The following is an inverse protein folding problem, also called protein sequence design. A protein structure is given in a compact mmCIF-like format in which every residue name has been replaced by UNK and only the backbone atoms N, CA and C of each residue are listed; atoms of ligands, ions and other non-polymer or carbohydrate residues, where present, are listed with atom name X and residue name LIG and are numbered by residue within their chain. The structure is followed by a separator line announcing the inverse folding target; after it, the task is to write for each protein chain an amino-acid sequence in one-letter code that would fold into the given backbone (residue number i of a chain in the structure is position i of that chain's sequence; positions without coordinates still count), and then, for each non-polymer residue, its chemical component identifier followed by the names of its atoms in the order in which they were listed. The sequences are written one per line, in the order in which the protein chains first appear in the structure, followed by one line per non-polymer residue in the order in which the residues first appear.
data_IF_487779068345
#
_entry.id   IF_487779068345
#
_cell.length_a   1.000
_cell.length_b   1.000
_cell.length_c   1.000
_cell.angle_alpha   90.00
_cell.angle_beta   90.00
_cell.angle_gamma   90.00
#
_symmetry.space_group_name_H-M   'P 1'
#
loop_
_entity.id
_entity.type
_entity.pdbx_description
1 polymer ?
#
# COMPACT_ATOMS: atom_id res chain seq x y z
N UNK A 1 -12.74 24.00 -32.18
CA UNK A 1 -12.43 22.65 -30.76
C UNK A 1 -13.39 22.94 -29.60
N UNK A 2 -14.41 21.68 -29.56
CA UNK A 2 -15.22 21.98 -28.34
C UNK A 2 -14.57 21.81 -27.09
N UNK A 3 -14.83 22.62 -25.89
CA UNK A 3 -14.03 22.19 -24.97
C UNK A 3 -13.83 21.09 -24.25
N UNK A 4 -12.62 20.67 -23.94
CA UNK A 4 -12.79 19.39 -23.52
C UNK A 4 -13.73 19.69 -21.87
N UNK A 5 -14.32 18.66 -22.22
CA UNK A 5 -15.03 18.08 -20.65
C UNK A 5 -14.26 17.38 -19.85
N UNK A 6 -13.98 18.06 -18.60
CA UNK A 6 -12.79 18.19 -17.72
C UNK A 6 -12.87 16.21 -17.12
N UNK A 7 -11.48 15.87 -17.80
CA UNK A 7 -11.76 14.35 -17.87
C UNK A 7 -11.55 13.54 -16.25
N UNK A 8 -11.18 14.61 -15.38
CA UNK A 8 -11.12 14.36 -13.87
C UNK A 8 -12.36 13.41 -13.80
N UNK A 9 -13.63 13.47 -14.29
CA UNK A 9 -14.98 13.32 -14.04
C UNK A 9 -15.26 11.39 -14.81
N UNK A 10 -14.45 10.68 -15.15
CA UNK A 10 -15.35 9.75 -15.52
C UNK A 10 -14.68 8.53 -15.51
N UNK A 11 -13.79 7.79 -14.55
CA UNK A 11 -14.69 6.88 -14.41
C UNK A 11 -15.32 5.75 -13.46
N UNK A 12 -16.27 5.34 -13.73
CA UNK A 12 -17.65 5.13 -13.11
C UNK A 12 -17.05 3.66 -11.65
N UNK A 13 -18.26 3.40 -10.96
CA UNK A 13 -17.62 2.47 -10.45
C UNK A 13 -17.43 0.80 -10.99
N UNK A 14 -17.24 0.21 -10.81
CA UNK A 14 -16.83 -1.07 -11.25
C UNK A 14 -17.94 -2.19 -10.87
N UNK A 15 -18.26 -1.88 -10.10
CA UNK A 15 -19.32 -3.15 -9.34
C UNK A 15 -20.63 -2.49 -8.88
N UNK A 16 -21.61 -3.73 -8.71
CA UNK A 16 -22.73 -3.10 -8.35
C UNK A 16 -23.12 -3.92 -6.99
N UNK A 17 -23.30 -3.35 -6.31
CA UNK A 17 -23.93 -4.15 -4.51
C UNK A 17 -25.44 -4.06 -5.20
N UNK A 18 -26.06 -4.85 -4.88
CA UNK A 18 -27.66 -5.27 -4.77
C UNK A 18 -27.58 -6.01 -3.07
N UNK A 19 -29.18 -6.17 -2.20
CA UNK A 19 -29.35 -6.39 -0.84
C UNK A 19 -30.74 -6.33 -1.38
N UNK A 20 -30.76 -7.83 -0.66
CA UNK A 20 -32.15 -8.11 -0.26
C UNK A 20 -32.20 -8.78 1.56
N UNK A 21 -33.48 -8.96 1.46
CA UNK A 21 -33.13 -9.66 3.38
C UNK A 21 -32.62 -10.83 3.30
N UNK A 22 -32.22 -10.95 2.85
CA UNK A 22 -31.91 -12.67 2.76
C UNK A 22 -30.14 -12.68 1.73
N UNK A 23 -29.87 -11.96 1.09
CA UNK A 23 -28.65 -11.96 0.75
C UNK A 23 -27.89 -10.78 -0.10
N UNK A 24 -26.88 -10.55 -0.28
CA UNK A 24 -25.61 -9.41 -0.12
C UNK A 24 -25.05 -10.05 -1.77
N UNK A 25 -25.31 -9.38 -2.54
CA UNK A 25 -24.86 -9.38 -4.24
C UNK A 25 -24.07 -8.38 -4.44
N UNK A 26 -22.75 -8.75 -5.00
CA UNK A 26 -21.84 -7.73 -5.77
C UNK A 26 -21.51 -8.76 -6.86
N UNK A 27 -21.95 -7.62 -8.08
CA UNK A 27 -21.49 -7.94 -9.69
C UNK A 27 -20.51 -7.30 -9.95
N UNK A 28 -19.17 -7.80 -10.77
CA UNK A 28 -18.17 -7.29 -11.53
C UNK A 28 -17.81 -8.34 -12.54
N UNK A 29 -17.88 -7.78 -13.64
CA UNK A 29 -17.27 -8.21 -15.11
C UNK A 29 -17.60 -9.97 -15.20
N UNK A 30 -19.05 -9.77 -15.14
CA UNK A 30 -19.89 -11.04 -15.39
C UNK A 30 -19.92 -12.52 -14.16
N UNK A 31 -18.86 -11.59 -13.58
CA UNK A 31 -18.47 -12.66 -12.02
C UNK A 31 -19.53 -12.30 -10.72
N UNK A 32 -20.31 -13.19 -10.05
CA UNK A 32 -21.25 -12.52 -8.97
C UNK A 32 -20.83 -13.15 -7.76
N UNK A 33 -20.40 -12.20 -6.79
CA UNK A 33 -20.26 -12.55 -4.91
C UNK A 33 -21.98 -12.40 -4.86
N UNK A 34 -21.79 -13.86 -4.54
CA UNK A 34 -23.20 -14.11 -3.07
C UNK A 34 -22.70 -14.19 -1.83
N UNK A 35 -23.39 -13.67 -0.81
CA UNK A 35 -22.86 -13.58 0.81
C UNK A 35 -24.38 -14.00 1.43
N UNK A 36 -24.81 -14.79 1.70
CA UNK A 36 -25.89 -15.29 2.65
C UNK A 36 -25.67 -14.92 4.13
N UNK A 37 -26.21 -13.58 4.55
CA UNK A 37 -26.02 -13.12 5.93
C UNK A 37 -26.15 -13.66 7.09
N UNK A 38 -27.21 -14.85 7.33
CA UNK A 38 -27.68 -16.10 8.27
C UNK A 38 -26.66 -17.13 8.63
N UNK A 39 -26.18 -17.65 7.21
CA UNK A 39 -24.93 -19.12 7.49
C UNK A 39 -23.59 -18.34 7.05
N UNK A 40 -23.24 -17.24 6.63
CA UNK A 40 -22.56 -16.67 6.62
C UNK A 40 -21.36 -17.21 5.70
N UNK A 41 -22.57 -17.62 4.50
CA UNK A 41 -21.56 -17.87 3.10
C UNK A 41 -21.23 -17.57 2.30
N UNK A 42 -20.09 -17.70 1.84
CA UNK A 42 -19.78 -16.65 0.22
C UNK A 42 -19.79 -17.41 -0.90
N UNK A 43 -20.10 -17.47 -1.56
CA UNK A 43 -20.80 -17.97 -2.61
C UNK A 43 -19.98 -17.63 -3.91
N UNK A 44 -19.58 -17.87 -5.02
CA UNK A 44 -18.91 -17.28 -6.48
C UNK A 44 -19.73 -17.98 -6.92
N UNK A 45 -20.21 -17.45 -8.61
CA UNK A 45 -21.31 -17.67 -9.46
C UNK A 45 -20.43 -16.98 -11.16
N UNK A 46 -20.47 -17.59 -11.58
CA UNK A 46 -20.09 -16.75 -13.19
C UNK A 46 -21.67 -17.01 -14.15
N UNK A 47 -22.00 -15.50 -14.42
CA UNK A 47 -23.53 -15.25 -15.07
C UNK A 47 -23.37 -15.73 -16.13
N UNK A 48 -21.90 -16.08 -16.86
CA UNK A 48 -22.30 -16.99 -18.42
C UNK A 48 -21.71 -18.25 -18.22
N UNK A 49 -22.11 -18.73 -17.00
CA UNK A 49 -21.43 -20.34 -16.85
C UNK A 49 -22.29 -21.34 -17.49
N UNK A 50 -22.21 -21.76 -18.82
CA UNK A 50 -23.02 -22.98 -19.46
C UNK A 50 -23.19 -24.16 -18.71
N UNK A 51 -22.56 -24.27 -17.60
CA UNK A 51 -22.91 -25.55 -16.58
C UNK A 51 -23.82 -24.97 -15.48
N UNK A 52 -24.28 -23.75 -15.21
CA UNK A 52 -25.74 -23.33 -14.41
C UNK A 52 -26.40 -22.41 -14.65
N UNK A 53 -27.11 -22.47 -15.81
CA UNK A 53 -27.89 -21.39 -16.22
C UNK A 53 -29.31 -20.58 -15.77
N UNK A 54 -29.12 -21.08 -14.48
CA UNK A 54 -30.03 -20.79 -13.48
C UNK A 54 -29.83 -19.52 -12.78
N UNK A 55 -28.17 -18.64 -12.89
CA UNK A 55 -27.64 -18.46 -11.83
C UNK A 55 -28.02 -16.67 -12.60
N UNK A 56 -28.54 -16.60 -13.61
CA UNK A 56 -28.50 -15.48 -14.19
C UNK A 56 -30.25 -14.90 -13.49
N UNK A 57 -31.22 -16.30 -14.16
CA UNK A 57 -32.48 -15.77 -13.45
C UNK A 57 -32.77 -15.57 -11.99
N UNK A 58 -31.85 -16.36 -11.13
CA UNK A 58 -31.62 -16.17 -9.77
C UNK A 58 -31.42 -14.52 -9.13
N UNK A 59 -30.34 -14.23 -9.84
CA UNK A 59 -29.66 -12.78 -10.04
C UNK A 59 -30.76 -11.64 -10.46
N UNK A 60 -31.39 -11.98 -11.66
CA UNK A 60 -32.89 -11.00 -11.74
C UNK A 60 -33.66 -11.16 -10.89
N UNK A 61 -33.96 -12.31 -10.24
CA UNK A 61 -34.74 -11.62 -8.52
C UNK A 61 -34.31 -11.37 -7.97
N UNK A 62 -33.29 -12.00 -7.90
CA UNK A 62 -32.35 -10.94 -6.37
C UNK A 62 -32.66 -9.36 -6.73
N UNK A 63 -32.35 -8.47 -8.27
CA UNK A 63 -31.92 -7.38 -8.42
C UNK A 63 -33.62 -6.75 -8.26
N UNK A 64 -34.98 -7.61 -8.79
CA UNK A 64 -36.64 -7.66 -8.19
C UNK A 64 -36.81 -6.94 -6.86
N UNK A 65 -36.32 -8.16 -5.98
CA UNK A 65 -36.40 -7.81 -4.83
C UNK A 65 -35.65 -6.89 -3.66
N UNK A 66 -34.72 -6.47 -4.81
CA UNK A 66 -33.63 -5.53 -3.70
C UNK A 66 -34.52 -4.33 -3.66
N UNK A 67 -34.16 -4.62 -2.14
CA UNK A 67 -33.94 -2.97 -1.50
C UNK A 67 -33.26 -1.59 -1.54
N UNK A 68 -32.26 -2.19 -2.02
CA UNK A 68 -30.44 -1.52 -1.92
C UNK A 68 -29.87 -1.90 -2.95
N UNK A 69 -30.06 -0.77 -4.25
CA UNK A 69 -28.82 -1.14 -5.30
C UNK A 69 -28.20 -0.20 -5.11
N UNK A 70 -26.15 -0.26 -5.69
CA UNK A 70 -25.45 0.61 -5.36
C UNK A 70 -24.24 0.65 -6.23
N UNK A 71 -23.95 1.79 -7.13
CA UNK A 71 -22.51 1.10 -7.42
C UNK A 71 -21.25 1.89 -6.66
N UNK A 72 -19.80 0.83 -7.06
CA UNK A 72 -19.14 0.63 -5.98
C UNK A 72 -17.78 0.36 -6.37
N UNK A 73 -16.65 0.47 -5.97
CA UNK A 73 -15.52 1.07 -6.18
C UNK A 73 -14.57 -0.51 -5.83
N UNK A 74 -15.13 -1.28 -4.88
CA UNK A 74 -14.93 -2.99 -4.80
C UNK A 74 -14.73 -3.53 -2.82
N UNK A 75 -14.20 -4.18 -2.83
CA UNK A 75 -13.95 -4.73 -1.32
C UNK A 75 -12.74 -4.02 -0.55
N UNK A 76 -13.25 -3.32 0.48
CA UNK A 76 -11.96 -3.13 1.50
C UNK A 76 -11.56 -4.08 2.51
N UNK A 77 -12.76 -4.39 2.77
CA UNK A 77 -12.65 -5.79 3.16
C UNK A 77 -13.88 -6.50 4.71
N UNK A 78 -13.63 -7.16 4.92
CA UNK A 78 -14.52 -7.91 6.29
C UNK A 78 -14.12 -7.82 8.08
N UNK A 79 -14.99 -7.50 8.42
CA UNK A 79 -14.34 -7.34 9.86
C UNK A 79 -15.45 -7.75 11.03
N UNK A 80 -15.29 -8.46 11.89
CA UNK A 80 -16.27 -9.14 13.12
C UNK A 80 -15.82 -8.35 14.30
N UNK A 81 -17.22 -7.27 14.57
CA UNK A 81 -17.32 -6.80 15.86
C UNK A 81 -17.55 -7.09 16.74
N UNK A 82 -18.46 -6.59 17.89
CA UNK A 82 -18.58 -6.71 19.00
C UNK A 82 -20.08 -7.82 18.62
N UNK A 83 -21.08 -7.33 18.05
CA UNK A 83 -22.44 -7.36 17.76
C UNK A 83 -22.49 -8.39 16.41
N UNK A 84 -22.12 -7.75 15.03
CA UNK A 84 -21.70 -8.02 14.00
C UNK A 84 -20.90 -7.94 13.23
N UNK A 85 -20.88 -8.79 12.25
CA UNK A 85 -19.79 -9.12 11.04
C UNK A 85 -20.08 -8.01 10.12
N UNK A 86 -19.56 -7.37 9.54
CA UNK A 86 -19.55 -5.99 8.52
C UNK A 86 -18.38 -6.43 6.92
N UNK A 87 -19.16 -6.12 5.78
CA UNK A 87 -18.41 -6.53 5.02
C UNK A 87 -18.14 -4.71 4.57
N UNK A 88 -17.38 -4.42 4.32
CA UNK A 88 -16.38 -2.79 4.10
C UNK A 88 -16.68 -2.92 2.45
N UNK A 89 -17.03 -1.81 1.71
CA UNK A 89 -16.78 -1.81 0.66
C UNK A 89 -16.31 0.19 0.67
N UNK A 90 -15.64 -0.05 -0.32
CA UNK A 90 -15.34 1.33 -1.59
C UNK A 90 -16.37 1.78 -2.08
N UNK A 91 -17.01 3.12 -1.23
CA UNK A 91 -18.25 3.90 -1.59
C UNK A 91 -18.00 4.80 -2.97
N UNK A 92 -16.84 5.73 -2.31
CA UNK A 92 -16.91 6.47 -3.49
C UNK A 92 -14.83 6.66 -3.29
N UNK A 93 -15.12 6.82 -4.68
CA UNK A 93 -13.23 6.96 -4.83
C UNK A 93 -12.74 8.36 -5.99
N UNK A 94 -11.78 8.94 -5.60
CA UNK A 94 -11.96 10.26 -6.45
C UNK A 94 -10.35 9.85 -7.51
N UNK A 95 -10.46 10.26 -8.65
CA UNK A 95 -8.86 10.00 -9.27
C UNK A 95 -8.19 10.54 -9.09
N UNK A 96 -6.89 10.44 -8.28
CA UNK A 96 -5.80 11.31 -8.41
C UNK A 96 -5.03 11.28 -9.47
N UNK A 97 -4.52 10.92 -10.26
CA UNK A 97 -3.60 10.83 -11.74
C UNK A 97 -3.48 9.90 -12.32
N UNK A 98 -2.88 9.60 -13.73
CA UNK A 98 -2.64 8.30 -14.21
C UNK A 98 -0.78 8.37 -13.86
N UNK A 99 -0.68 6.60 -13.30
CA UNK A 99 0.90 6.54 -13.13
C UNK A 99 0.94 5.70 -15.02
N UNK A 100 1.29 5.84 -15.60
CA UNK A 100 1.69 5.58 -17.01
C UNK A 100 0.29 5.59 -17.61
N UNK A 101 -0.61 4.44 -17.72
CA UNK A 101 -1.59 4.11 -17.63
C UNK A 101 -2.39 3.83 -16.79
N UNK A 102 -2.25 3.66 -15.24
CA UNK A 102 -2.78 3.13 -14.67
C UNK A 102 -3.35 4.15 -13.64
N UNK A 103 -5.05 3.77 -13.61
CA UNK A 103 -5.76 4.96 -12.72
C UNK A 103 -5.49 4.22 -11.23
N UNK A 104 -4.76 5.53 -10.40
CA UNK A 104 -4.62 5.77 -9.28
C UNK A 104 -6.00 6.45 -9.00
N UNK A 105 -6.63 6.06 -7.35
CA UNK A 105 -7.63 6.18 -6.79
C UNK A 105 -7.14 6.42 -5.37
N UNK A 106 -7.71 7.83 -4.83
CA UNK A 106 -8.05 7.50 -3.64
C UNK A 106 -9.50 7.70 -2.99
N UNK A 107 -9.92 6.95 -1.76
CA UNK A 107 -10.59 6.34 -1.11
C UNK A 107 -11.12 7.32 -0.06
N UNK A 108 -12.22 8.17 -0.68
CA UNK A 108 -12.72 9.14 0.00
C UNK A 108 -14.03 9.06 0.76
N UNK A 109 -14.59 7.48 0.01
CA UNK A 109 -15.54 7.03 1.88
C UNK A 109 -16.10 5.59 1.90
N UNK A 110 -16.40 4.63 3.06
CA UNK A 110 -16.09 3.51 3.15
C UNK A 110 -17.96 3.34 3.49
N UNK A 111 -18.17 2.18 2.72
CA UNK A 111 -19.59 1.83 3.46
C UNK A 111 -19.72 0.45 4.16
N UNK A 112 -20.42 0.40 5.67
CA UNK A 112 -20.12 -0.68 6.22
C UNK A 112 -21.72 -0.97 6.18
N UNK A 113 -21.54 -2.79 5.51
CA UNK A 113 -22.72 -3.16 5.12
C UNK A 113 -22.59 -4.33 6.40
N UNK A 114 -24.21 -4.11 7.50
CA UNK A 114 -24.27 -5.37 8.16
C UNK A 114 -24.33 -6.72 7.41
N UNK A 115 -23.51 -7.36 8.29
CA UNK A 115 -23.60 -8.91 7.60
C UNK A 115 -25.10 -9.61 9.00
N UNK A 116 -26.43 -9.45 9.10
CA UNK A 116 -27.07 -9.84 9.87
C UNK A 116 -28.74 -9.78 8.90
N UNK A 117 -29.47 -10.30 9.10
CA UNK A 117 -31.13 -10.34 8.82
C UNK A 117 -31.44 -9.39 8.97
N UNK A 118 -31.50 -8.22 8.63
CA UNK A 118 -32.44 -7.14 9.02
C UNK A 118 -32.12 -6.10 7.58
N UNK A 119 -33.02 -5.22 7.11
CA UNK A 119 -33.41 -4.41 5.91
C UNK A 119 -32.71 -2.96 6.13
N UNK A 120 -32.31 -3.18 7.63
CA UNK A 120 -31.47 -1.41 7.77
C UNK A 120 -29.84 -1.62 7.16
N UNK A 121 -29.63 -0.77 6.72
CA UNK A 121 -28.06 -0.51 6.36
C UNK A 121 -27.62 0.03 7.61
N UNK A 122 -27.39 0.87 8.41
CA UNK A 122 -27.59 1.14 9.84
C UNK A 122 -26.73 0.20 10.20
N UNK A 123 -25.58 0.09 10.88
CA UNK A 123 -24.26 -0.28 11.82
C UNK A 123 -24.77 -0.52 13.34
N UNK A 124 -24.62 -1.77 14.17
CA UNK A 124 -25.22 -1.34 15.33
C UNK A 124 -24.49 -0.42 16.33
N UNK A 125 -25.00 0.45 16.90
CA UNK A 125 -24.76 1.33 17.98
C UNK A 125 -23.71 1.14 19.08
N UNK A 126 -24.11 -0.30 19.60
CA UNK A 126 -22.42 -1.09 20.38
C UNK A 126 -21.21 -1.12 19.30
N UNK A 127 -21.41 -1.00 17.93
CA UNK A 127 -20.20 -1.37 17.05
C UNK A 127 -19.80 0.25 16.73
N UNK A 128 -20.53 1.36 16.84
CA UNK A 128 -20.21 2.65 15.97
C UNK A 128 -19.09 2.91 16.50
N UNK A 129 -18.41 2.90 17.59
CA UNK A 129 -17.42 3.52 18.02
C UNK A 129 -15.96 2.88 17.72
N UNK A 130 -15.88 1.72 17.06
CA UNK A 130 -15.23 1.30 16.44
C UNK A 130 -15.25 1.07 14.60
N UNK A 131 -16.27 1.31 14.12
CA UNK A 131 -16.96 2.08 13.01
C UNK A 131 -16.01 3.78 12.38
N UNK A 132 -16.07 4.44 13.61
CA UNK A 132 -15.98 5.77 13.92
C UNK A 132 -14.31 5.65 13.61
N UNK A 133 -13.57 4.87 14.79
CA UNK A 133 -12.30 5.07 14.49
C UNK A 133 -11.46 4.07 13.22
N UNK A 134 -12.09 3.52 12.30
CA UNK A 134 -11.95 3.19 11.04
C UNK A 134 -12.24 4.87 10.03
N UNK A 135 -13.24 5.27 10.50
CA UNK A 135 -13.27 6.00 9.67
C UNK A 135 -12.84 7.07 9.81
N UNK A 136 -12.31 7.93 11.04
CA UNK A 136 -11.14 8.48 11.16
C UNK A 136 -9.63 8.87 10.42
N UNK A 137 -9.22 7.16 10.28
CA UNK A 137 -8.14 6.97 9.71
C UNK A 137 -8.58 7.45 8.18
N UNK A 138 -9.65 6.72 7.90
CA UNK A 138 -9.89 7.54 6.50
C UNK A 138 -9.85 8.56 5.58
N UNK A 139 -10.59 9.42 6.93
CA UNK A 139 -10.53 10.95 6.61
C UNK A 139 -9.53 11.48 6.86
N UNK A 140 -8.57 11.15 7.15
CA UNK A 140 -6.55 11.39 6.71
C UNK A 140 -6.53 11.29 5.25
N UNK A 141 -7.63 10.47 4.10
CA UNK A 141 -7.16 10.51 2.37
C UNK A 141 -6.17 10.15 2.60
N UNK A 142 -5.34 8.70 3.13
CA UNK A 142 -4.51 8.22 2.70
C UNK A 142 -4.11 7.10 2.00
N UNK A 143 -5.80 6.48 1.55
CA UNK A 143 -5.68 5.12 1.06
C UNK A 143 -5.73 5.49 -0.36
N UNK A 144 -4.89 4.46 -1.15
CA UNK A 144 -4.93 5.01 -2.43
C UNK A 144 -5.04 3.41 -2.97
N UNK A 145 -5.57 2.92 -4.18
CA UNK A 145 -5.43 2.43 -4.98
C UNK A 145 -5.51 2.14 -6.48
N UNK A 146 -4.81 1.26 -7.33
CA UNK A 146 -5.41 1.11 -8.57
C UNK A 146 -5.87 -0.40 -8.97
N UNK A 147 -6.98 -0.31 -9.66
CA UNK A 147 -7.64 -1.73 -10.68
C UNK A 147 -6.03 -2.28 -11.54
N UNK A 148 -5.21 -1.49 -12.00
CA UNK A 148 -4.07 -2.08 -13.38
C UNK A 148 -2.63 -1.60 -12.94
N UNK A 149 -2.51 -1.15 -11.43
CA UNK A 149 -1.31 -1.46 -11.05
C UNK A 149 -1.05 -2.04 -10.04
N UNK A 150 0.12 -2.48 -9.48
CA UNK A 150 0.50 -2.93 -8.21
C UNK A 150 1.44 -1.64 -7.31
N UNK A 151 0.80 -0.72 -6.69
CA UNK A 151 0.97 0.51 -5.54
C UNK A 151 1.62 -0.43 -4.41
N UNK A 152 1.85 -1.46 -4.49
CA UNK A 152 2.21 -1.85 -2.98
C UNK A 152 3.76 -2.28 -3.15
N UNK A 153 4.39 -2.64 -4.39
CA UNK A 153 5.64 -2.55 -5.12
C UNK A 153 5.85 -1.69 -5.75
N UNK A 154 7.43 -1.68 -5.73
CA UNK A 154 8.37 -0.53 -6.50
C UNK A 154 8.31 -0.56 -8.10
N UNK A 155 8.18 0.31 -8.61
CA UNK A 155 8.97 0.16 -9.98
C UNK A 155 9.78 -0.71 -10.39
N UNK A 156 10.91 -0.84 -10.28
CA UNK A 156 11.82 -1.67 -10.16
C UNK A 156 11.69 -3.21 -9.82
N UNK A 157 11.32 -3.71 -8.86
CA UNK A 157 10.70 -5.05 -8.42
C UNK A 157 9.37 -5.36 -9.55
N UNK A 158 8.59 -4.71 -9.80
CA UNK A 158 7.90 -4.96 -10.94
C UNK A 158 8.09 -4.95 -12.20
N UNK A 159 9.04 -4.36 -12.61
CA UNK A 159 9.42 -4.60 -14.16
C UNK A 159 10.53 -5.73 -14.36
N UNK A 160 11.40 -6.07 -12.99
CA UNK A 160 11.99 -7.19 -12.87
C UNK A 160 10.98 -8.41 -12.86
N UNK A 161 10.14 -8.65 -12.08
CA UNK A 161 9.32 -9.34 -12.24
C UNK A 161 8.75 -10.06 -13.54
N UNK A 162 8.15 -8.74 -14.48
CA UNK A 162 7.50 -9.04 -15.80
C UNK A 162 8.41 -9.86 -16.41
N UNK A 163 10.11 -9.21 -16.53
CA UNK A 163 11.05 -9.32 -17.49
C UNK A 163 11.32 -10.97 -17.08
N UNK A 164 11.09 -11.44 -16.04
CA UNK A 164 11.73 -12.75 -15.83
C UNK A 164 10.51 -13.91 -15.78
N UNK A 165 9.38 -13.46 -15.90
CA UNK A 165 7.86 -14.14 -16.06
C UNK A 165 8.34 -14.36 -17.86
N UNK A 166 8.18 -13.53 -18.90
CA UNK A 166 8.37 -14.03 -19.79
C UNK A 166 9.29 -14.66 -19.99
N UNK A 167 10.27 -15.21 -19.52
CA UNK A 167 11.62 -16.17 -19.63
C UNK A 167 10.85 -17.72 -19.12
N UNK A 168 9.67 -17.70 -18.41
CA UNK A 168 9.22 -18.95 -18.15
C UNK A 168 8.13 -19.90 -18.35
N UNK A 169 7.97 -20.93 -18.64
CA UNK A 169 6.66 -21.53 -19.11
C UNK A 169 6.15 -22.02 -18.66
N UNK A 170 4.88 -21.88 -18.44
CA UNK A 170 3.71 -21.69 -17.45
C UNK A 170 3.07 -23.29 -17.55
N UNK A 171 2.64 -23.98 -16.15
CA UNK A 171 1.83 -25.14 -15.90
C UNK A 171 0.80 -24.79 -15.68
N UNK A 172 -0.04 -25.73 -15.91
CA UNK A 172 -1.36 -25.68 -15.57
C UNK A 172 -2.39 -24.55 -14.70
N UNK A 173 -1.63 -24.71 -13.70
CA UNK A 173 -2.26 -23.70 -12.38
C UNK A 173 -1.25 -22.76 -12.54
N UNK A 174 -0.37 -22.62 -13.31
CA UNK A 174 0.26 -21.41 -13.55
C UNK A 174 -0.68 -20.41 -14.43
N UNK A 175 -1.33 -20.92 -15.60
CA UNK A 175 -2.16 -20.12 -16.36
C UNK A 175 -3.39 -19.83 -15.66
N UNK A 176 -3.85 -20.04 -14.93
CA UNK A 176 -5.02 -19.71 -14.46
C UNK A 176 -4.82 -18.66 -13.76
N UNK A 177 -3.27 -18.74 -12.90
CA UNK A 177 -2.83 -17.59 -12.11
C UNK A 177 -2.20 -16.65 -12.73
N UNK A 178 -1.85 -16.87 -13.89
CA UNK A 178 -1.07 -15.90 -15.30
C UNK A 178 -3.01 -14.97 -15.79
N UNK A 179 -3.90 -15.44 -16.10
CA UNK A 179 -4.82 -15.16 -16.43
C UNK A 179 -5.75 -14.08 -15.48
N UNK A 180 -5.78 -14.51 -14.21
CA UNK A 180 -6.30 -14.34 -13.16
C UNK A 180 -5.01 -12.57 -12.51
N UNK A 181 -4.10 -12.36 -13.09
CA UNK A 181 -3.13 -11.77 -12.67
C UNK A 181 -3.46 -10.78 -13.64
N UNK A 182 -3.22 -11.00 -14.96
CA UNK A 182 -3.32 -10.33 -15.75
C UNK A 182 -4.45 -9.26 -15.88
N UNK A 183 -5.99 -10.07 -15.54
CA UNK A 183 -7.17 -8.85 -15.28
C UNK A 183 -7.01 -8.72 -13.95
N UNK A 184 -6.72 -8.98 -12.80
CA UNK A 184 -6.30 -8.24 -11.68
C UNK A 184 -5.76 -8.64 -10.79
N UNK A 185 -3.95 -7.67 -11.46
CA UNK A 185 -3.06 -7.58 -10.81
C UNK A 185 -2.72 -6.94 -9.49
N UNK A 186 -3.37 -5.87 -9.04
CA UNK A 186 -3.36 -5.46 -7.63
C UNK A 186 -3.95 -6.26 -6.69
N UNK A 187 -4.68 -7.47 -7.26
CA UNK A 187 -5.76 -8.13 -5.96
C UNK A 187 -4.85 -9.25 -5.40
N UNK A 188 -3.82 -9.84 -6.52
CA UNK A 188 -3.37 -11.50 -6.73
C UNK A 188 -1.58 -11.68 -6.10
N UNK A 189 -0.87 -10.40 -6.38
CA UNK A 189 0.62 -10.61 -6.34
C UNK A 189 0.89 -9.19 -5.15
N UNK A 190 0.42 -8.26 -4.45
CA UNK A 190 0.40 -7.63 -3.75
C UNK A 190 1.60 -7.82 -2.29
N UNK A 191 2.33 -6.69 -2.05
CA UNK A 191 2.65 -6.90 -0.71
C UNK A 191 1.55 -6.76 0.42
N UNK A 192 1.97 -7.88 0.75
CA UNK A 192 0.98 -7.88 2.19
C UNK A 192 1.27 -6.98 3.25
N UNK A 193 2.67 -6.34 3.20
CA UNK A 193 3.12 -5.29 4.28
C UNK A 193 2.50 -4.02 4.35
N UNK A 194 2.78 -3.89 2.84
CA UNK A 194 2.20 -1.95 1.96
C UNK A 194 0.27 -2.13 2.09
N UNK A 195 -0.42 -3.16 2.31
CA UNK A 195 -1.74 -3.64 1.48
C UNK A 195 -1.85 -3.05 3.17
N UNK A 196 -2.84 -1.94 3.76
CA UNK A 196 -3.19 -1.49 5.12
C UNK A 196 -4.70 -2.57 4.83
N UNK A 197 -4.94 -3.28 4.11
CA UNK A 197 -6.40 -3.48 4.27
C UNK A 197 -6.35 -5.43 4.10
N UNK A 198 -4.82 -5.70 4.11
CA UNK A 198 -4.68 -6.66 3.71
C UNK A 198 -5.26 -8.19 4.91
N UNK A 199 -5.34 -7.18 6.66
CA UNK A 199 -5.44 -8.21 7.18
C UNK A 199 -7.41 -8.32 7.31
N UNK A 200 -7.79 -7.44 6.83
CA UNK A 200 -9.35 -7.49 6.11
C UNK A 200 -9.93 -8.14 5.38
N UNK A 201 -8.89 -7.89 4.19
CA UNK A 201 -9.48 -8.81 3.23
C UNK A 201 -8.82 -10.58 2.99
N UNK A 202 -8.87 -11.16 4.60
CA UNK A 202 -8.90 -12.15 5.34
C UNK A 202 -9.52 -13.33 4.62
N UNK A 203 -10.65 -13.12 4.68
CA UNK A 203 -11.89 -14.32 4.29
C UNK A 203 -11.82 -14.50 2.91
N UNK A 204 -10.75 -13.27 2.27
CA UNK A 204 -11.06 -13.51 0.64
C UNK A 204 -9.66 -13.90 -0.03
N UNK A 205 -9.06 -14.75 0.81
CA UNK A 205 -7.50 -15.09 0.19
C UNK A 205 -7.21 -16.17 -1.10
N UNK A 206 -8.38 -16.70 -1.41
CA UNK A 206 -8.66 -17.34 -2.49
C UNK A 206 -8.19 -16.49 -3.65
N UNK A 207 -8.01 -17.28 -4.64
CA UNK A 207 -7.47 -16.73 -5.89
C UNK A 207 -9.04 -16.19 -6.68
N UNK A 208 -9.89 -17.48 -6.53
CA UNK A 208 -11.55 -16.71 -7.13
C UNK A 208 -12.09 -15.42 -6.54
N UNK A 209 -11.85 -14.95 -5.29
CA UNK A 209 -12.23 -13.32 -4.95
C UNK A 209 -11.18 -12.34 -5.33
N UNK A 210 -10.26 -12.67 -6.24
CA UNK A 210 -9.37 -11.54 -6.53
C UNK A 210 -10.09 -10.89 -7.79
N UNK A 211 -10.93 -10.88 -8.29
CA UNK A 211 -12.25 -9.68 -9.07
C UNK A 211 -12.59 -8.76 -7.58
N UNK A 212 -13.34 -8.94 -6.64
CA UNK A 212 -13.51 -8.37 -5.69
C UNK A 212 -12.77 -7.68 -4.58
N UNK A 213 -11.31 -8.22 -4.41
CA UNK A 213 -10.67 -7.37 -3.69
C UNK A 213 -10.05 -6.32 -4.01
N UNK A 214 -9.56 -5.29 -3.16
CA UNK A 214 -9.09 -4.05 -3.51
C UNK A 214 -7.79 -3.56 -2.45
N UNK A 215 -6.74 -4.26 -2.38
CA UNK A 215 -5.57 -4.19 -1.82
C UNK A 215 -5.50 -2.05 -1.66
N UNK A 216 -5.34 -1.50 -0.55
CA UNK A 216 -4.93 -0.49 -0.69
C UNK A 216 -3.78 0.08 0.28
N UNK A 217 -2.77 0.87 -0.24
CA UNK A 217 -1.75 1.38 0.43
C UNK A 217 -2.06 2.71 1.53
N UNK A 218 -1.47 2.86 2.68
CA UNK A 218 -1.40 3.98 3.25
C UNK A 218 -0.47 4.47 3.59
N UNK A 219 -0.47 5.84 2.66
CA UNK A 219 0.74 7.28 2.22
C UNK A 219 -0.10 8.13 1.70
N UNK A 220 0.33 8.27 0.72
CA UNK A 220 0.75 9.63 0.08
C UNK A 220 0.93 9.34 -1.56
N UNK A 221 0.34 9.80 -2.74
CA UNK A 221 0.74 9.76 -4.22
C UNK A 221 0.39 11.19 -4.22
N UNK A 222 1.99 12.13 -5.26
CA UNK A 222 1.72 12.94 -5.90
C UNK A 222 2.14 12.58 -7.65
N UNK A 223 1.12 12.82 -8.19
CA UNK A 223 1.27 13.14 -9.83
C UNK A 223 1.42 14.33 -10.75
N UNK A 224 2.35 14.80 -11.08
CA UNK A 224 2.65 15.52 -11.82
C UNK A 224 3.71 15.37 -13.45
N UNK A 225 3.49 16.65 -13.87
CA UNK A 225 3.93 16.90 -15.48
C UNK A 225 4.43 17.85 -15.35
N UNK A 226 6.13 18.35 -14.91
CA UNK A 226 7.15 19.33 -14.88
C UNK A 226 7.52 19.72 -16.47
N UNK A 227 7.46 21.12 -16.83
CA UNK A 227 8.13 21.42 -17.47
C UNK A 227 9.39 21.58 -17.35
N UNK A 228 9.92 20.16 -18.65
CA UNK A 228 11.48 20.09 -18.63
C UNK A 228 11.85 20.87 -19.89
N UNK A 229 13.23 21.42 -19.76
CA UNK A 229 13.55 22.07 -21.54
C UNK A 229 13.93 21.69 -22.33
N UNK A 230 13.55 20.57 -22.58
CA UNK A 230 13.37 19.47 -23.86
C UNK A 230 11.76 19.63 -24.03
N UNK A 231 11.52 19.42 -25.62
CA UNK A 231 10.26 19.16 -25.95
C UNK A 231 9.32 18.20 -26.23
N UNK A 232 9.77 17.57 -25.42
CA UNK A 232 9.07 15.59 -24.59
C UNK A 232 8.57 15.90 -23.26
N UNK A 233 7.62 15.37 -23.43
CA UNK A 233 6.66 15.32 -22.02
C UNK A 233 7.70 14.54 -21.10
N UNK A 234 7.28 15.14 -20.04
CA UNK A 234 7.84 14.04 -18.37
C UNK A 234 6.97 14.35 -17.57
N UNK A 235 6.88 13.26 -16.63
CA UNK A 235 6.08 13.26 -15.61
C UNK A 235 6.81 12.75 -14.45
N UNK A 236 6.37 13.13 -13.28
CA UNK A 236 7.28 12.75 -12.21
C UNK A 236 6.15 12.31 -11.06
N UNK A 237 5.78 11.30 -10.59
CA UNK A 237 5.19 10.36 -9.49
C UNK A 237 6.29 10.33 -8.01
N UNK A 238 5.69 10.83 -7.16
CA UNK A 238 6.06 10.58 -5.32
C UNK A 238 5.00 9.62 -5.18
N UNK A 239 5.32 8.50 -5.15
CA UNK A 239 4.73 7.57 -3.95
C UNK A 239 5.19 6.72 -2.97
N UNK A 240 4.32 7.33 -1.85
CA UNK A 240 4.86 6.80 -0.26
C UNK A 240 3.96 5.95 0.50
N UNK A 241 4.27 5.00 0.66
CA UNK A 241 3.99 3.70 1.28
C UNK A 241 4.49 3.05 2.51
N UNK A 242 3.41 3.00 3.28
CA UNK A 242 3.96 2.62 4.52
C UNK A 242 3.28 1.18 4.85
N UNK A 243 4.70 0.77 6.08
CA UNK A 243 4.39 -0.87 6.20
C UNK A 243 3.23 -0.85 7.50
N UNK A 244 2.28 -1.54 7.55
CA UNK A 244 1.24 -2.10 8.11
C UNK A 244 1.27 -2.95 8.87
N UNK A 245 2.75 -3.36 8.81
CA UNK A 245 2.99 -5.25 9.85
C UNK A 245 3.16 -4.80 11.39
N UNK A 246 4.06 -2.99 11.78
CA UNK A 246 4.19 -2.60 12.81
C UNK A 246 3.59 -0.85 12.82
N UNK A 247 2.15 -1.14 12.63
CA UNK A 247 1.64 0.75 13.08
C UNK A 247 1.68 1.00 14.50
N UNK A 248 1.55 2.23 14.17
CA UNK A 248 1.52 2.59 15.93
C UNK A 248 1.75 4.00 15.32
N UNK A 249 1.26 4.63 17.04
CA UNK A 249 0.89 5.64 17.74
C UNK A 249 2.57 6.95 18.22
N UNK A 250 2.99 8.20 17.61
CA UNK A 250 4.28 8.90 18.03
C UNK A 250 3.88 8.63 19.58
N UNK A 251 5.04 8.23 20.15
CA UNK A 251 5.06 7.86 21.39
C UNK A 251 4.76 6.93 22.35
N UNK A 252 4.14 6.00 21.10
CA UNK A 252 3.53 4.61 21.90
C UNK A 252 5.09 3.82 21.14
N UNK A 253 4.73 3.49 19.84
CA UNK A 253 5.34 2.18 19.02
C UNK A 253 6.67 2.84 18.45
N UNK A 254 6.98 2.19 19.13
CA UNK A 254 8.76 2.57 18.58
C UNK A 254 9.92 1.54 18.21
N UNK A 255 10.78 1.57 17.41
CA UNK A 255 11.76 0.49 17.33
C UNK A 255 11.10 -0.66 16.65
N UNK A 256 12.09 -1.81 16.87
CA UNK A 256 11.43 -2.97 15.89
C UNK A 256 10.53 -3.92 16.72
N UNK A 257 10.25 -4.45 16.62
CA UNK A 257 9.05 -5.80 17.12
C UNK A 257 10.15 -6.89 17.31
N UNK A 258 9.80 -7.86 17.91
CA UNK A 258 11.20 -9.40 17.98
C UNK A 258 10.92 -9.89 16.85
N UNK A 259 9.66 -9.06 15.53
CA UNK A 259 10.31 -10.19 14.39
C UNK A 259 10.40 -9.30 13.30
N UNK A 260 11.14 -7.86 14.13
CA UNK A 260 12.09 -7.32 12.78
C UNK A 260 11.66 -6.28 12.17
N UNK A 261 10.31 -6.15 12.32
CA UNK A 261 9.54 -5.02 12.08
C UNK A 261 9.70 -3.85 12.49
N UNK A 262 9.85 -2.76 11.48
CA UNK A 262 10.27 -1.39 12.17
C UNK A 262 9.29 -0.45 12.25
N UNK A 263 8.65 -0.13 13.25
CA UNK A 263 7.46 1.20 13.92
C UNK A 263 7.77 2.07 13.02
N UNK A 264 6.34 2.47 12.32
CA UNK A 264 6.57 3.40 11.39
C UNK A 264 7.35 3.72 9.96
N UNK A 265 7.89 2.22 9.43
CA UNK A 265 8.48 2.26 7.90
C UNK A 265 7.59 2.70 7.14
N UNK A 266 8.21 3.07 6.30
CA UNK A 266 7.33 3.91 4.42
C UNK A 266 8.87 3.80 3.47
N UNK A 267 8.28 3.63 2.76
CA UNK A 267 8.88 3.67 1.31
C UNK A 267 8.58 4.70 0.76
N UNK A 268 9.41 5.47 0.23
CA UNK A 268 9.49 6.37 -0.57
C UNK A 268 10.03 6.64 -1.98
N UNK A 269 8.71 6.48 -3.24
CA UNK A 269 9.88 6.29 -4.61
C UNK A 269 9.25 7.41 -5.28
N UNK A 270 10.54 8.08 -6.02
CA UNK A 270 10.34 9.11 -6.66
C UNK A 270 10.75 8.33 -8.61
N UNK A 271 9.22 8.59 -9.31
CA UNK A 271 9.94 7.74 -10.62
C UNK A 271 9.75 9.40 -11.60
N UNK A 272 9.96 9.17 -12.35
CA UNK A 272 10.47 10.02 -13.66
C UNK A 272 9.84 9.55 -14.50
N UNK A 273 9.25 10.13 -15.80
CA UNK A 273 8.68 8.96 -16.74
C UNK A 273 8.93 10.29 -17.76
N UNK A 274 9.83 9.66 -18.97
CA UNK A 274 9.71 10.53 -20.12
C UNK A 274 10.00 10.19 -21.42
N UNK A 275 8.63 10.82 -22.26
CA UNK A 275 7.80 9.97 -22.89
C UNK A 275 9.21 10.63 -24.75
N UNK A 276 9.75 9.92 -25.56
CA UNK A 276 10.56 9.96 -26.14
C UNK A 276 9.99 10.24 -27.68
N UNK A 277 10.19 11.17 -28.67
CA UNK A 277 9.84 11.33 -29.70
C UNK A 277 9.75 9.87 -30.51
N UNK A 278 10.63 8.98 -30.05
CA UNK A 278 10.59 7.56 -31.44
C UNK A 278 9.75 6.50 -30.52
N UNK A 279 8.68 7.10 -29.77
CA UNK A 279 7.92 5.87 -29.44
C UNK A 279 8.39 5.15 -28.01
N UNK A 280 9.30 5.22 -27.14
CA UNK A 280 10.00 5.07 -26.47
C UNK A 280 9.47 5.70 -25.26
N UNK A 281 9.68 5.13 -24.00
CA UNK A 281 9.07 5.61 -22.52
C UNK A 281 10.61 5.31 -21.96
N UNK A 282 11.05 6.26 -21.78
CA UNK A 282 12.38 6.45 -20.73
C UNK A 282 11.86 6.21 -19.06
N UNK A 283 11.82 5.24 -17.94
CA UNK A 283 11.46 5.33 -16.87
C UNK A 283 12.38 5.42 -16.01
N UNK A 284 12.48 5.97 -15.04
CA UNK A 284 13.66 6.10 -13.85
C UNK A 284 12.74 6.24 -12.47
N UNK A 285 13.21 4.82 -11.45
CA UNK A 285 12.78 4.70 -10.02
C UNK A 285 13.93 5.32 -9.24
N UNK A 286 13.66 6.07 -8.42
CA UNK A 286 14.77 5.91 -7.08
C UNK A 286 13.94 5.93 -5.77
N UNK A 287 14.63 4.88 -5.35
CA UNK A 287 13.85 4.42 -3.52
C UNK A 287 14.38 5.06 -2.36
N UNK A 288 13.46 5.67 -1.03
CA UNK A 288 14.41 6.33 -0.29
C UNK A 288 13.38 5.13 0.79
N UNK A 289 14.01 4.64 1.60
CA UNK A 289 13.12 4.57 3.31
C UNK A 289 13.71 5.01 4.32
N UNK A 290 12.77 5.11 5.14
CA UNK A 290 12.57 5.85 6.62
C UNK A 290 11.94 4.41 7.42
N UNK A 291 12.19 4.61 8.96
CA UNK A 291 11.98 3.67 9.71
C UNK A 291 12.49 4.30 11.49
N UNK A 292 11.76 3.61 12.11
CA UNK A 292 12.30 3.97 13.66
C UNK A 292 13.43 3.14 13.59
N UNK A 293 14.08 3.83 14.54
CA UNK A 293 16.15 3.58 14.88
C UNK A 293 15.85 1.79 14.98
N UNK A 294 16.34 0.80 14.32
CA UNK A 294 16.16 -0.55 14.59
C UNK A 294 16.84 -1.04 16.04
N UNK A 295 16.26 -0.73 16.58
CA UNK A 295 16.60 -1.40 18.19
C UNK A 295 15.38 -1.49 18.89
N UNK A 296 15.04 -2.40 19.80
CA UNK A 296 13.88 -2.82 21.02
C UNK A 296 14.04 -1.73 21.60
N UNK A 297 13.41 -0.70 21.69
CA UNK A 297 13.19 0.38 22.45
C UNK A 297 11.28 0.77 22.24
N UNK A 298 11.03 1.67 23.38
CA UNK A 298 9.64 2.03 23.73
C UNK A 298 9.96 3.54 24.33
N UNK A 299 9.40 4.39 24.27
CA UNK A 299 8.67 5.42 24.70
C UNK A 299 7.85 6.07 25.26
N UNK A 300 7.34 5.52 26.47
CA UNK A 300 5.82 5.44 27.17
C UNK A 300 5.25 6.66 27.32
N UNK A 301 4.11 7.59 26.99
CA UNK A 301 3.92 8.76 27.29
C UNK A 301 3.57 9.38 28.50
N UNK A 302 4.32 10.60 29.14
CA UNK A 302 4.11 10.77 30.44
C UNK A 302 4.04 11.82 30.03
N UNK A 303 3.56 12.74 32.05
CA UNK A 303 3.19 13.81 31.51
C UNK A 303 4.50 15.27 31.57
N UNK A 304 5.62 14.28 31.03
CA UNK A 304 6.79 15.46 30.53
C UNK A 304 6.87 15.50 29.01
N UNK A 305 7.31 16.69 28.69
CA UNK A 305 6.99 17.26 26.85
C UNK A 305 8.46 16.16 26.31
N UNK A 306 9.26 15.62 26.45
CA UNK A 306 9.91 14.15 26.25
C UNK A 306 9.94 13.30 27.22
N UNK A 307 8.95 12.44 27.31
CA UNK A 307 8.72 10.81 27.54
C UNK A 307 10.44 10.25 27.05
N UNK A 308 11.30 9.64 28.66
CA UNK A 308 12.25 8.96 28.52
C UNK A 308 11.77 7.97 27.42
N UNK A 309 13.06 7.60 27.02
CA UNK A 309 13.48 6.16 26.26
C UNK A 309 13.55 4.89 27.11
N UNK A 310 13.31 3.90 27.03
CA UNK A 310 13.12 2.79 27.53
C UNK A 310 13.63 1.71 26.52
N UNK A 311 14.96 1.62 26.22
CA UNK A 311 15.34 0.49 25.91
C UNK A 311 15.26 -0.92 26.08
N UNK A 312 15.43 -2.15 25.86
CA UNK A 312 15.11 -3.07 26.13
C UNK A 312 16.46 -3.12 26.83
N UNK A 313 16.76 -4.59 28.07
CA UNK A 313 17.49 -4.43 29.17
C UNK A 313 18.83 -5.54 28.14
N UNK A 314 18.16 -6.40 27.47
CA UNK A 314 19.05 -7.81 26.80
C UNK A 314 19.41 -6.56 25.35
N UNK A 315 20.75 -6.48 25.16
CA UNK A 315 20.90 -5.76 23.86
C UNK A 315 21.23 -7.12 23.15
N UNK A 316 21.36 -7.96 23.27
CA UNK A 316 21.51 -9.22 22.29
C UNK A 316 19.82 -9.68 21.49
N UNK A 317 19.06 -9.09 22.37
CA UNK A 317 17.41 -9.28 21.46
C UNK A 317 18.29 -8.16 20.54
N UNK A 318 17.79 -6.96 20.90
CA UNK A 318 18.44 -5.48 19.89
C UNK A 318 18.80 -6.29 18.68
N UNK A 319 19.84 -7.20 18.74
CA UNK A 319 20.91 -7.56 17.42
C UNK A 319 19.69 -8.32 17.20
N UNK A 320 19.58 -9.10 17.32
CA UNK A 320 18.76 -10.47 16.67
C UNK A 320 17.46 -9.89 15.99
N UNK A 321 16.82 -9.08 16.87
CA UNK A 321 15.84 -8.30 15.70
C UNK A 321 16.47 -7.69 14.24
N UNK A 322 17.27 -6.93 15.16
CA UNK A 322 18.23 -5.52 13.96
C UNK A 322 18.72 -6.50 12.67
N UNK A 323 18.75 -8.13 13.08
CA UNK A 323 19.78 -8.85 12.19
C UNK A 323 18.63 -9.47 11.16
N UNK A 324 17.16 -9.66 11.72
CA UNK A 324 16.31 -10.55 10.96
C UNK A 324 15.32 -9.25 10.15
N UNK A 325 15.21 -7.58 10.70
CA UNK A 325 15.21 -6.50 10.25
C UNK A 325 16.44 -6.72 8.85
N UNK A 326 17.58 -6.43 8.56
CA UNK A 326 18.16 -6.21 7.34
C UNK A 326 18.50 -7.75 6.78
N UNK A 327 17.92 -8.61 7.11
CA UNK A 327 17.80 -9.82 6.69
C UNK A 327 16.54 -9.49 5.53
N UNK A 328 15.57 -9.11 5.88
CA UNK A 328 14.27 -8.75 5.56
C UNK A 328 14.66 -8.09 4.26
N UNK A 329 15.03 -6.88 4.75
CA UNK A 329 15.46 -5.23 3.84
C UNK A 329 15.95 -5.39 2.96
N UNK A 330 17.74 -6.25 3.11
CA UNK A 330 18.47 -6.36 2.13
C UNK A 330 17.90 -6.72 0.91
N UNK A 331 17.44 -7.90 0.85
CA UNK A 331 16.90 -8.33 -0.67
C UNK A 331 16.32 -7.31 -1.56
N UNK A 332 15.22 -6.55 -0.55
CA UNK A 332 14.73 -5.55 -1.13
C UNK A 332 15.14 -4.23 -2.12
N UNK A 333 16.36 -3.75 -1.54
CA UNK A 333 16.97 -2.52 -1.30
C UNK A 333 18.17 -2.52 -1.78
N UNK A 334 18.85 -3.87 -1.14
CA UNK A 334 20.25 -3.64 -1.72
C UNK A 334 21.16 -3.15 -0.43
N UNK A 335 22.46 -2.89 -0.37
CA UNK A 335 22.99 -2.06 0.46
C UNK A 335 22.22 -0.76 0.73
N UNK A 336 22.42 -0.48 2.04
CA UNK A 336 21.88 1.04 3.10
C UNK A 336 22.77 1.52 3.51
N UNK A 337 22.23 2.66 3.31
CA UNK A 337 23.07 4.18 3.99
C UNK A 337 22.42 4.64 5.42
N UNK A 338 22.54 4.02 6.46
CA UNK A 338 22.03 4.45 7.81
C UNK A 338 21.99 5.79 8.30
N UNK A 339 21.00 6.86 7.94
CA UNK A 339 21.43 8.45 8.55
C UNK A 339 20.86 8.23 9.08
N UNK A 340 21.29 8.22 10.76
CA UNK A 340 21.08 8.76 12.47
C UNK A 340 21.07 10.39 12.13
N UNK A 341 19.73 10.69 12.63
CA UNK A 341 19.27 12.37 13.32
C UNK A 341 19.20 12.65 14.51
N UNK A 342 19.53 11.66 15.69
CA UNK A 342 18.68 12.30 16.69
C UNK A 342 20.00 12.89 17.88
N UNK A 343 19.53 13.68 18.42
CA UNK A 343 20.43 14.76 19.51
C UNK A 343 21.44 13.99 19.85
N UNK A 344 22.76 14.14 19.93
CA UNK A 344 23.58 13.76 20.86
C UNK A 344 23.81 14.37 22.42
N UNK A 345 22.72 14.62 22.90
CA UNK A 345 22.32 14.74 24.63
C UNK A 345 21.05 14.02 24.99
N UNK A 346 21.25 14.29 26.13
CA UNK A 346 20.34 13.43 26.55
C UNK A 346 19.82 12.23 27.06
N UNK A 347 18.50 11.83 26.74
CA UNK A 347 17.76 10.40 26.42
C UNK A 347 18.17 10.06 25.15
N UNK A 348 17.68 10.69 23.70
CA UNK A 348 18.52 10.47 22.86
C UNK A 348 19.77 9.48 22.48
N UNK A 349 20.84 10.81 23.34
CA UNK A 349 22.19 10.15 22.86
C UNK A 349 22.36 8.57 23.20
N UNK A 350 21.62 8.12 24.54
CA UNK A 350 21.29 7.05 24.65
C UNK A 350 21.28 6.00 23.84
N UNK A 351 20.15 6.20 22.78
CA UNK A 351 19.43 5.17 21.80
C UNK A 351 20.31 5.09 20.60
N UNK A 352 21.34 6.28 20.30
CA UNK A 352 22.43 6.56 19.38
C UNK A 352 23.44 6.10 19.44
N UNK A 353 24.10 5.84 20.89
CA UNK A 353 24.88 5.15 21.47
C UNK A 353 24.86 3.91 21.09
N UNK A 354 23.39 3.46 21.45
CA UNK A 354 23.25 2.00 21.54
C UNK A 354 23.01 1.69 19.88
N UNK A 355 22.62 2.77 18.79
CA UNK A 355 22.25 2.34 17.62
C UNK A 355 24.11 2.36 16.87
N UNK A 356 24.98 3.22 17.32
CA UNK A 356 26.25 3.19 16.97
C UNK A 356 26.63 1.92 17.53
N UNK A 357 26.92 1.25 18.56
CA UNK A 357 27.37 0.17 19.19
C UNK A 357 26.52 -1.18 18.12
N UNK A 358 25.43 -1.30 17.67
CA UNK A 358 23.91 -2.15 17.08
C UNK A 358 25.20 -2.18 15.29
N UNK A 359 25.93 -0.96 14.84
CA UNK A 359 25.74 -0.99 13.27
C UNK A 359 27.40 -1.43 13.85
N UNK A 360 27.92 -1.36 14.93
CA UNK A 360 29.67 -2.22 14.76
C UNK A 360 29.48 -3.84 15.04
N UNK A 361 28.64 -4.30 15.89
CA UNK A 361 28.40 -5.02 16.28
C UNK A 361 27.79 -6.64 15.22
N UNK A 362 26.68 -5.13 13.84
CA UNK A 362 26.21 -6.03 13.11
C UNK A 362 27.75 -6.46 12.30
N UNK A 363 28.48 -5.64 11.88
CA UNK A 363 29.43 -6.41 11.15
C UNK A 363 29.53 -6.25 9.68
N UNK A 364 28.19 -5.97 8.99
CA UNK A 364 27.81 -5.84 7.63
C UNK A 364 28.37 -5.12 6.98
N UNK A 365 28.96 -5.58 5.50
CA UNK A 365 29.34 -4.62 4.65
C UNK A 365 28.74 -3.93 3.98
N UNK A 366 27.20 -4.33 3.84
CA UNK A 366 26.60 -4.04 2.80
C UNK A 366 25.52 -2.44 3.74
N UNK A 367 26.10 -2.21 4.93
CA UNK A 367 25.87 -1.48 5.90
C UNK A 367 26.51 -0.03 5.79
N UNK A 368 26.03 1.29 5.65
CA UNK A 368 26.89 2.06 6.56
C UNK A 368 26.21 3.11 7.00
N UNK A 369 26.70 4.05 8.01
CA UNK A 369 26.24 4.01 9.30
C UNK A 369 26.81 5.93 9.10
N UNK A 370 25.81 7.03 9.03
CA UNK A 370 26.43 8.10 10.10
C UNK A 370 25.21 8.94 10.84
N UNK A 371 26.21 9.49 12.21
CA UNK A 371 25.47 10.23 12.80
C UNK A 371 25.51 11.61 13.28
N UNK A 372 24.53 11.89 12.37
CA UNK A 372 24.59 13.51 12.36
C UNK A 372 23.59 14.40 13.21
N UNK A 373 24.24 14.98 13.96
CA UNK A 373 23.39 15.80 15.24
C UNK A 373 22.77 16.97 14.49
N UNK A 374 21.38 16.55 14.04
CA UNK A 374 21.05 17.48 13.14
C UNK A 374 20.19 18.86 13.88
N UNK A 375 19.63 18.54 15.42
CA UNK A 375 19.89 19.98 16.05
C UNK A 375 20.89 21.08 16.70
N UNK A 376 22.50 20.23 16.86
CA UNK A 376 23.52 20.70 16.74
C UNK A 376 24.15 21.79 15.49
N UNK A 377 24.04 20.68 14.69
CA UNK A 377 24.67 21.27 12.89
C UNK A 377 23.60 22.52 12.68
N UNK A 378 22.45 22.33 12.53
CA UNK A 378 21.88 23.25 11.74
C UNK A 378 20.77 24.48 12.90
N UNK A 379 21.42 24.55 14.12
CA UNK A 379 21.01 25.70 14.90
C UNK A 379 21.09 26.71 14.17
N UNK A 380 19.93 27.54 14.54
CA UNK A 380 19.12 29.00 14.39
C UNK A 380 18.72 28.95 12.35
N UNK A 381 18.82 27.24 12.34
CA UNK A 381 17.75 27.51 10.95
C UNK A 381 19.09 28.10 9.39
N UNK A 382 19.98 27.12 9.78
CA UNK A 382 21.01 27.07 8.96
C UNK A 382 21.53 25.70 8.35
N UNK A 383 20.25 25.53 7.29
CA UNK A 383 19.86 24.80 6.41
C UNK A 383 21.16 24.37 5.23
N UNK A 384 21.73 25.60 4.99
CA UNK A 384 22.94 25.47 4.46
C UNK A 384 24.01 24.15 4.86
N UNK A 385 24.43 23.95 6.35
CA UNK A 385 24.61 22.82 7.12
C UNK A 385 24.52 21.32 6.78
N UNK A 386 23.04 21.62 6.11
CA UNK A 386 22.91 20.05 5.33
C UNK A 386 23.27 19.48 4.25
N UNK A 387 24.06 20.70 3.46
CA UNK A 387 24.89 19.97 2.85
C UNK A 387 26.31 19.32 3.27
N UNK A 388 26.68 19.75 4.33
CA UNK A 388 27.53 19.05 5.21
C UNK A 388 27.58 17.65 4.76
N UNK A 389 25.85 17.24 5.24
CA UNK A 389 25.59 15.82 5.51
C UNK A 389 25.48 14.87 4.03
N UNK A 390 24.59 15.72 3.03
CA UNK A 390 24.73 15.28 1.22
C UNK A 390 26.15 15.18 1.12
N UNK A 391 27.06 16.17 1.64
CA UNK A 391 28.71 15.90 0.81
C UNK A 391 29.28 14.30 1.21
N UNK A 392 29.07 13.73 2.88
CA UNK A 392 29.26 12.95 3.62
C UNK A 392 28.77 11.79 2.77
N UNK A 393 27.86 11.79 2.32
CA UNK A 393 26.60 10.33 1.61
C UNK A 393 26.66 10.37 0.52
N UNK A 394 27.12 11.56 -0.34
CA UNK A 394 27.11 11.61 -2.13
C UNK A 394 28.11 10.53 -2.33
N UNK A 395 29.02 10.36 -2.12
CA UNK A 395 29.76 9.37 -2.81
C UNK A 395 29.19 7.85 -2.67
N UNK A 396 28.60 7.36 -1.41
CA UNK A 396 28.06 5.81 -1.29
C UNK A 396 26.63 6.22 -2.41
N UNK A 397 25.91 6.93 -2.09
CA UNK A 397 24.33 7.48 -2.89
C UNK A 397 24.82 7.53 -4.16
N UNK A 398 25.77 8.18 -5.07
CA UNK A 398 26.20 7.85 -6.11
C UNK A 398 26.47 6.55 -7.03
N UNK A 399 27.17 5.98 -5.88
CA UNK A 399 27.06 4.09 -6.39
C UNK A 399 26.20 3.55 -6.21
N UNK A 400 24.76 4.13 -5.31
CA UNK A 400 24.13 3.30 -5.49
C UNK A 400 22.91 3.39 -6.58
N UNK A 401 22.78 4.59 -7.01
CA UNK A 401 22.20 5.10 -8.39
C UNK A 401 20.90 4.99 -8.45
N UNK A 402 20.27 4.59 -9.41
CA UNK A 402 19.15 4.72 -9.50
C UNK A 402 18.57 3.46 -10.59
N UNK A 403 17.32 2.92 -10.19
CA UNK A 403 17.00 2.04 -11.61
C UNK A 403 16.23 2.99 -12.81
N UNK A 404 16.52 2.71 -14.06
CA UNK A 404 16.54 2.89 -15.11
C UNK A 404 16.04 1.64 -16.29
N UNK A 405 14.99 1.81 -16.98
CA UNK A 405 14.41 1.33 -17.83
C UNK A 405 14.11 2.05 -19.13
N UNK A 406 14.02 1.06 -20.01
CA UNK A 406 13.26 1.98 -21.64
C UNK A 406 12.35 0.91 -21.92
N UNK A 407 11.10 1.45 -22.25
CA UNK A 407 10.25 0.68 -22.93
C UNK A 407 9.75 1.01 -24.21
N UNK A 408 8.97 -0.12 -24.96
CA UNK A 408 8.55 0.22 -26.29
C UNK A 408 7.17 0.81 -25.97
N UNK A 409 6.44 2.04 -26.97
CA UNK A 409 5.01 1.96 -27.44
C UNK A 409 4.63 0.36 -27.42
N UNK A 410 3.67 -0.01 -26.48
CA UNK A 410 3.60 -1.60 -27.31
C UNK A 410 3.67 -2.40 -25.88
N UNK A 411 4.44 -2.11 -24.94
CA UNK A 411 4.16 -2.92 -23.30
C UNK A 411 3.35 -2.29 -22.47
N UNK A 412 2.69 -1.55 -22.95
CA UNK A 412 1.62 -1.16 -22.35
C UNK A 412 0.33 -1.16 -23.30
N UNK A 413 -0.10 -2.33 -23.87
CA UNK A 413 -1.20 -3.13 -24.16
C UNK A 413 -1.26 -4.45 -22.85
N UNK A 414 -2.04 -3.96 -22.64
CA UNK A 414 -2.90 -4.86 -21.50
C UNK A 414 -3.66 -5.21 -23.26
N UNK A 415 -3.92 -6.83 -23.43
CA UNK A 415 -4.50 -7.24 -24.78
C UNK A 415 -6.28 -6.79 -24.37
N UNK A 416 -6.77 -6.01 -25.22
CA UNK A 416 -8.18 -5.52 -25.36
C UNK A 416 -8.81 -6.68 -24.75
#
# INVERSE_FOLDING_TARGET
MAPLKDARKLLQPKFQLTRTLSCISLLRDGILLRITPREMKFQLDSLNDSQNPNVEQEYAEIKRAAKFTKALYGVFGYVKLKKAAYLILIEEASIVGQIIRGNVYRVDKLLFVPLYANADLAPEKEDQPFIDMLQRVQAEKAFYFSYDIDLTSNLQSTLTEIRDQTSRAPDSNAATFAIMRDAYPNSIAYLSQFAFNHSLLAEFKTLEYSPFRVPCIFGYIYVGSPLVKSGASTEYYLLSRKDCRRPGRRFVTRGLDKEGNAANFAETEHVFVHYNAKQTIDVASYVQIRGSIPLLWSMKPNLKWSPPVLLAPNFEESLAAAQTHFAATKPLYGSQYLVNLIDKKGSQKRIGDQFTRLFSELRDRALSYVWFDFHGECKKMKWENLSKLVDIVAEELQGYGHFRATLNFGFDFRSQ
#
